data_IF_258148429833
#
_entry.id   IF_258148429833
#
_cell.length_a   1.000
_cell.length_b   1.000
_cell.length_c   1.000
_cell.angle_alpha   90.00
_cell.angle_beta   90.00
_cell.angle_gamma   90.00
#
_symmetry.space_group_name_H-M   'P 1'
#
loop_
_entity.id
_entity.type
_entity.pdbx_description
1 polymer ?
#
# COMPACT_ATOMS: atom_id res chain seq x y z
N UNK A 1 -13.01 1.21 -15.88
CA UNK A 1 -11.46 2.92 -16.48
C UNK A 1 -10.71 2.14 -16.55
N UNK A 2 -10.64 1.84 -18.08
CA UNK A 2 -9.36 1.26 -18.26
C UNK A 2 -8.42 2.54 -18.62
N UNK A 3 -7.54 2.83 -17.70
CA UNK A 3 -6.25 3.91 -17.79
C UNK A 3 -4.92 3.06 -18.25
N UNK A 4 -4.20 3.35 -19.67
CA UNK A 4 -3.26 2.91 -20.35
C UNK A 4 -1.70 2.96 -19.24
N UNK A 5 -2.16 4.83 -18.40
CA UNK A 5 -0.84 5.08 -18.08
C UNK A 5 -1.33 4.77 -16.62
N UNK A 6 -0.36 5.70 -15.98
CA UNK A 6 -0.17 5.80 -14.20
C UNK A 6 -1.35 6.95 -13.69
N UNK A 7 -2.20 6.51 -12.77
CA UNK A 7 -2.68 7.82 -12.25
C UNK A 7 -2.55 8.78 -11.26
N UNK A 8 -2.33 9.83 -11.05
CA UNK A 8 -2.07 11.08 -9.96
C UNK A 8 -3.20 12.08 -9.52
N UNK A 9 -3.51 11.94 -8.56
CA UNK A 9 -4.69 12.82 -8.06
C UNK A 9 -4.47 13.84 -7.84
N UNK A 10 -2.76 14.12 -7.48
CA UNK A 10 -2.65 15.50 -7.53
C UNK A 10 -2.75 15.75 -5.83
N UNK A 11 -1.83 17.22 -5.50
CA UNK A 11 -2.20 17.28 -4.17
C UNK A 11 -3.17 17.93 -3.77
N UNK A 12 -4.38 17.70 -4.37
CA UNK A 12 -5.82 17.56 -3.34
C UNK A 12 -6.12 19.21 -2.94
N UNK A 13 -7.00 19.45 -2.33
CA UNK A 13 -7.89 18.64 -2.11
C UNK A 13 -9.11 18.40 -3.84
N UNK A 14 -9.43 16.95 -3.33
CA UNK A 14 -10.61 16.45 -4.56
C UNK A 14 -11.45 15.59 -3.67
N UNK A 15 -12.09 15.50 -4.30
CA UNK A 15 -13.10 14.23 -4.42
C UNK A 15 -13.74 13.55 -5.99
N UNK A 16 -13.15 12.01 -5.72
CA UNK A 16 -13.05 11.46 -6.97
C UNK A 16 -14.03 10.44 -6.80
N UNK A 17 -14.85 10.28 -7.84
CA UNK A 17 -15.66 9.00 -7.85
C UNK A 17 -15.73 8.24 -9.46
N UNK A 18 -15.55 7.15 -9.32
CA UNK A 18 -15.53 6.11 -10.42
C UNK A 18 -16.48 5.40 -10.13
N UNK A 19 -17.37 5.78 -11.16
CA UNK A 19 -18.77 4.52 -11.82
C UNK A 19 -18.72 3.15 -12.11
N UNK A 20 -17.73 2.28 -11.39
CA UNK A 20 -17.59 1.31 -11.90
C UNK A 20 -15.86 1.13 -11.27
N UNK A 21 -15.44 -0.80 -12.11
CA UNK A 21 -14.14 -0.63 -11.76
C UNK A 21 -13.23 0.13 -12.24
N UNK A 22 -12.12 0.02 -11.24
CA UNK A 22 -10.86 1.34 -11.64
C UNK A 22 -9.59 0.10 -12.10
N UNK A 23 -9.53 0.02 -13.51
CA UNK A 23 -7.63 -0.41 -14.33
C UNK A 23 -7.08 0.18 -14.34
N UNK A 24 -5.79 0.84 -14.07
CA UNK A 24 -4.40 1.07 -14.71
C UNK A 24 -3.42 0.44 -14.73
N UNK A 25 -2.48 0.32 -15.78
CA UNK A 25 -1.83 -0.70 -16.18
C UNK A 25 -0.27 -0.36 -15.41
N UNK A 26 -0.43 0.87 -14.90
CA UNK A 26 1.23 1.09 -14.09
C UNK A 26 1.02 1.88 -12.66
N UNK A 27 1.29 2.74 -12.04
CA UNK A 27 1.11 3.04 -10.72
C UNK A 27 -0.15 4.44 -10.46
N UNK A 28 -0.67 3.68 -9.23
CA UNK A 28 -2.19 4.32 -8.77
C UNK A 28 -1.30 4.95 -7.88
N UNK A 29 -1.07 6.67 -8.14
CA UNK A 29 -0.77 7.89 -7.16
C UNK A 29 -2.00 7.98 -6.56
N UNK A 30 -2.17 8.31 -4.95
CA UNK A 30 -3.73 8.33 -4.22
C UNK A 30 -3.34 9.06 -3.96
N UNK A 31 -2.51 10.75 -3.49
CA UNK A 31 -1.83 11.44 -2.87
C UNK A 31 -2.67 13.09 -2.27
N UNK A 32 -2.08 13.63 -1.22
CA UNK A 32 -2.79 15.05 -1.19
C UNK A 32 -1.38 15.37 -0.31
N UNK A 33 -1.58 16.97 -0.46
CA UNK A 33 -0.74 17.67 0.69
C UNK A 33 -1.06 17.51 2.11
N UNK A 34 -0.55 18.32 2.78
CA UNK A 34 0.13 18.24 4.05
C UNK A 34 -1.39 18.99 4.43
N UNK A 35 -2.27 18.21 5.77
CA UNK A 35 -3.38 19.06 6.08
C UNK A 35 -4.73 18.63 4.63
N UNK A 36 -4.29 18.62 3.58
CA UNK A 36 -5.71 18.78 2.67
C UNK A 36 -6.27 16.91 2.53
N UNK A 37 -7.88 17.09 2.42
CA UNK A 37 -8.54 16.34 2.68
C UNK A 37 -8.22 15.44 0.84
N UNK A 38 -8.85 14.32 0.81
CA UNK A 38 -8.91 13.66 -0.69
C UNK A 38 -9.66 12.66 -0.14
N UNK A 39 -10.86 12.48 -1.45
CA UNK A 39 -11.62 11.49 -1.45
C UNK A 39 -11.53 10.75 -2.56
N UNK A 40 -11.08 9.06 -2.90
CA UNK A 40 -11.67 8.32 -4.06
C UNK A 40 -13.07 7.61 -3.34
N UNK A 41 -13.59 7.18 -4.56
CA UNK A 41 -14.75 6.15 -4.14
C UNK A 41 -14.42 5.49 -5.99
N UNK A 42 -14.77 4.13 -5.73
CA UNK A 42 -14.40 2.92 -6.76
C UNK A 42 -15.68 2.24 -6.28
N UNK A 43 -16.81 2.28 -7.33
CA UNK A 43 -18.52 1.66 -7.69
C UNK A 43 -18.15 0.28 -7.73
N UNK A 44 -16.85 -0.16 -8.11
CA UNK A 44 -16.30 -1.29 -8.69
C UNK A 44 -15.03 -2.32 -7.93
N UNK A 45 -14.23 -2.81 -8.80
CA UNK A 45 -12.73 -3.44 -8.60
C UNK A 45 -12.26 -2.16 -8.47
N UNK A 46 -10.57 -2.66 -8.17
CA UNK A 46 -9.56 -1.49 -7.97
C UNK A 46 -8.50 -2.36 -8.61
N UNK A 47 -7.72 -2.53 -9.79
CA UNK A 47 -6.50 -3.39 -10.33
C UNK A 47 -5.38 -1.81 -10.80
N UNK A 48 -4.45 -2.48 -10.15
CA UNK A 48 -3.20 -1.64 -10.54
C UNK A 48 -1.61 -2.11 -10.28
N UNK A 49 -0.58 -1.96 -10.92
CA UNK A 49 0.24 -2.44 -11.23
C UNK A 49 1.12 -2.19 -9.92
N UNK A 50 1.11 -1.16 -9.40
CA UNK A 50 1.71 -0.45 -7.88
C UNK A 50 0.66 0.35 -7.52
N UNK A 51 0.67 1.09 -6.16
CA UNK A 51 -0.02 1.40 -5.51
C UNK A 51 0.70 2.51 -4.71
N UNK A 52 0.08 3.28 -4.60
CA UNK A 52 0.54 4.31 -3.42
C UNK A 52 -0.41 5.38 -2.45
N UNK A 53 -0.60 5.10 -1.61
CA UNK A 53 -1.47 6.36 -1.15
C UNK A 53 -1.08 7.24 0.13
N UNK A 54 -1.70 8.42 0.94
CA UNK A 54 -1.03 8.97 1.69
C UNK A 54 -1.15 10.06 2.02
N UNK A 55 -1.11 10.72 3.15
CA UNK A 55 -1.49 11.96 4.20
C UNK A 55 -3.33 12.57 4.56
N UNK A 56 -3.87 12.79 3.71
CA UNK A 56 -4.96 13.08 3.65
C UNK A 56 -6.26 12.40 2.87
N UNK A 57 -5.66 11.68 1.83
CA UNK A 57 -5.88 10.36 1.22
C UNK A 57 -7.21 9.46 1.86
N UNK A 58 -8.25 9.25 1.35
CA UNK A 58 -9.38 8.29 1.65
C UNK A 58 -9.79 7.47 0.32
N UNK A 59 -9.43 6.46 0.26
CA UNK A 59 -9.61 5.24 -0.94
C UNK A 59 -11.01 4.63 -0.31
N UNK A 60 -12.37 4.35 -0.42
CA UNK A 60 -13.01 3.45 -0.92
C UNK A 60 -13.45 2.44 -2.25
N UNK A 61 -13.12 1.20 -1.64
CA UNK A 61 -13.76 0.48 -3.09
C UNK A 61 -14.66 -0.53 -2.84
N UNK A 62 -15.51 -0.71 -3.48
CA UNK A 62 -17.15 -1.13 -3.16
C UNK A 62 -16.56 -2.75 -3.86
N UNK A 63 -15.55 -3.05 -4.41
CA UNK A 63 -15.00 -3.79 -4.91
C UNK A 63 -13.94 -5.11 -3.73
N UNK A 64 -13.48 -5.53 -4.89
CA UNK A 64 -11.99 -6.26 -4.60
C UNK A 64 -10.66 -5.48 -5.20
N UNK A 65 -9.82 -4.97 -4.41
CA UNK A 65 -8.35 -4.34 -4.39
C UNK A 65 -7.33 -5.54 -4.94
N UNK A 66 -6.48 -5.41 -6.37
CA UNK A 66 -5.57 -6.06 -6.87
C UNK A 66 -4.01 -4.91 -7.52
N UNK A 67 -3.16 -5.63 -6.48
CA UNK A 67 -2.36 -5.09 -6.75
C UNK A 67 -1.41 -5.96 -7.29
N UNK A 68 -0.68 -6.03 -8.37
CA UNK A 68 0.26 -6.70 -9.09
C UNK A 68 1.22 -6.83 -8.30
N UNK A 69 1.66 -6.20 -7.60
CA UNK A 69 3.09 -5.82 -6.68
C UNK A 69 2.97 -5.16 -6.08
N UNK A 70 3.72 -3.87 -5.81
CA UNK A 70 3.71 -3.42 -4.34
C UNK A 70 2.43 -2.81 -4.26
N UNK A 71 1.75 -2.39 -2.77
CA UNK A 71 1.21 -1.26 -1.92
C UNK A 71 1.61 -0.30 -0.71
N UNK A 72 1.79 0.58 -1.41
CA UNK A 72 2.00 1.85 0.21
C UNK A 72 1.25 2.37 0.41
N UNK A 73 1.14 2.74 1.95
CA UNK A 73 0.65 3.72 2.33
C UNK A 73 1.37 4.40 3.44
N UNK A 74 1.01 5.77 3.69
CA UNK A 74 2.37 6.58 4.31
C UNK A 74 1.43 7.95 4.86
N UNK A 75 2.25 8.48 5.67
CA UNK A 75 1.33 9.62 6.45
C UNK A 75 0.18 9.34 7.23
N UNK A 76 -0.43 8.55 7.53
CA UNK A 76 -1.39 8.46 7.86
C UNK A 76 -2.17 8.58 9.45
N UNK A 77 -1.14 9.87 9.80
CA UNK A 77 -1.31 10.51 11.10
C UNK A 77 -2.65 11.29 10.96
N UNK A 78 -3.18 11.49 9.51
CA UNK A 78 -3.69 12.26 8.72
C UNK A 78 -5.35 11.83 8.11
N UNK A 79 -5.14 10.19 8.44
CA UNK A 79 -6.01 9.67 8.30
C UNK A 79 -6.53 8.52 6.56
N UNK A 80 -4.95 8.51 6.21
CA UNK A 80 -4.32 8.08 5.18
C UNK A 80 -5.11 6.59 5.23
N UNK A 81 -6.24 6.17 4.36
CA UNK A 81 -6.98 5.00 4.65
C UNK A 81 -7.12 4.37 3.07
N UNK A 82 -7.11 3.39 3.18
CA UNK A 82 -7.60 1.99 1.96
C UNK A 82 -8.72 1.30 2.35
N UNK A 83 -10.05 1.03 1.95
CA UNK A 83 -10.48 0.23 2.39
C UNK A 83 -11.84 0.07 1.00
N UNK A 84 -11.37 -1.77 1.36
CA UNK A 84 -12.35 -2.44 0.38
C UNK A 84 -13.34 -3.38 0.90
N UNK A 85 -14.61 -3.59 0.17
CA UNK A 85 -15.97 -4.39 0.30
C UNK A 85 -14.79 -5.78 0.30
N UNK A 86 -14.48 -6.25 -0.75
CA UNK A 86 -13.78 -7.38 -1.32
C UNK A 86 -12.37 -7.89 -0.66
N UNK A 87 -11.26 -8.17 -1.28
CA UNK A 87 -10.06 -9.02 -0.63
C UNK A 87 -8.84 -7.68 -1.25
N UNK A 88 -8.82 -7.79 -0.84
CA UNK A 88 -7.23 -6.75 -0.54
C UNK A 88 -6.20 -7.92 -1.14
N UNK A 89 -5.88 -7.69 -2.43
CA UNK A 89 -4.62 -8.53 -2.74
C UNK A 89 -3.04 -7.94 -3.54
N UNK A 90 -2.15 -8.16 -2.53
CA UNK A 90 -0.98 -7.17 -3.54
C UNK A 90 0.23 -8.28 -3.47
N UNK A 91 1.62 -8.64 -3.43
CA UNK A 91 2.58 -9.45 -3.49
C UNK A 91 3.07 -8.76 -2.35
N UNK A 92 3.37 -7.45 -2.10
CA UNK A 92 3.46 -6.86 -0.33
C UNK A 92 2.84 -5.72 -0.27
N UNK A 93 2.28 -5.40 0.85
CA UNK A 93 1.42 -4.45 1.64
C UNK A 93 2.75 -3.44 2.57
N UNK A 94 3.24 -2.18 2.57
CA UNK A 94 4.37 -1.16 3.21
C UNK A 94 3.29 -0.35 4.01
N UNK A 95 3.39 -0.39 4.98
CA UNK A 95 2.69 0.93 5.88
C UNK A 95 3.36 1.46 7.02
N UNK A 96 3.57 2.84 6.72
CA UNK A 96 4.01 3.45 7.60
C UNK A 96 3.42 3.98 8.92
N UNK A 97 3.53 4.22 9.95
CA UNK A 97 2.99 5.10 10.90
C UNK A 97 1.30 5.39 10.50
N UNK A 98 0.24 4.86 11.23
CA UNK A 98 -1.27 5.79 10.90
C UNK A 98 -1.38 5.33 9.51
N UNK A 99 -1.08 4.79 8.70
CA UNK A 99 -1.61 4.36 7.38
C UNK A 99 -2.57 3.08 7.85
N UNK A 100 -3.40 2.79 6.83
CA UNK A 100 -4.24 1.90 7.38
C UNK A 100 -5.11 1.34 5.89
N UNK A 101 -5.23 -0.01 5.82
CA UNK A 101 -5.82 -0.64 5.19
C UNK A 101 -6.89 -1.87 5.87
N UNK A 102 -8.01 -1.69 5.16
CA UNK A 102 -9.05 -2.36 5.62
C UNK A 102 -9.74 -3.35 4.11
N UNK A 103 -9.82 -4.50 4.58
CA UNK A 103 -10.37 -5.47 3.36
C UNK A 103 -11.72 -6.57 3.96
N UNK A 104 -12.92 -6.71 3.89
CA UNK A 104 -14.06 -6.91 4.61
C UNK A 104 -13.48 -8.71 4.01
N UNK A 105 -13.17 -8.63 2.85
CA UNK A 105 -12.80 -10.09 1.70
C UNK A 105 -11.51 -10.72 2.33
N UNK A 106 -10.60 -9.94 3.55
CA UNK A 106 -9.45 -10.02 3.82
C UNK A 106 -8.30 -10.11 3.23
N UNK A 107 -7.33 -9.47 3.40
CA UNK A 107 -5.59 -9.42 2.98
C UNK A 107 -5.18 -10.43 2.48
N UNK A 108 -4.64 -10.35 1.44
CA UNK A 108 -3.53 -11.55 1.05
C UNK A 108 -2.47 -10.97 0.26
N UNK A 109 -1.43 -10.79 1.24
CA UNK A 109 -0.12 -10.22 0.69
C UNK A 109 1.07 -10.12 2.32
N UNK A 110 2.65 -9.99 1.82
CA UNK A 110 3.16 -9.85 2.97
C UNK A 110 3.01 -8.74 3.74
N UNK A 111 2.97 -8.16 4.75
CA UNK A 111 2.85 -6.86 5.39
C UNK A 111 3.62 -6.56 6.22
N UNK A 112 4.65 -5.18 5.90
CA UNK A 112 5.39 -4.90 7.16
C UNK A 112 4.62 -3.33 7.09
N UNK A 113 4.94 -3.00 8.69
CA UNK A 113 4.12 -2.28 9.35
C UNK A 113 5.25 -1.68 10.59
N UNK A 114 4.82 -0.55 11.01
CA UNK A 114 5.80 -0.57 12.00
C UNK A 114 5.13 -1.01 13.73
N UNK A 115 5.72 -0.93 14.98
CA UNK A 115 5.42 -1.82 16.00
C UNK A 115 4.39 -0.97 16.41
N UNK A 116 2.70 -1.77 16.81
CA UNK A 116 1.60 -0.89 17.14
C UNK A 116 0.88 -0.21 16.13
N UNK A 117 1.17 0.21 15.10
CA UNK A 117 0.67 0.83 14.15
C UNK A 117 -0.67 -0.55 13.20
N UNK A 118 -0.78 -1.30 13.88
CA UNK A 118 -2.08 -1.96 13.50
C UNK A 118 -2.85 -2.53 14.31
N UNK A 119 -4.03 -1.79 14.38
CA UNK A 119 -5.45 -2.37 15.45
C UNK A 119 -5.90 -3.56 14.78
N UNK A 120 -5.80 -4.07 13.45
CA UNK A 120 -6.85 -4.70 12.63
C UNK A 120 -6.15 -5.81 11.94
N UNK A 121 -4.77 -6.12 11.79
CA UNK A 121 -3.99 -6.81 10.94
C UNK A 121 -2.43 -6.90 11.60
N UNK A 122 -2.11 -7.83 11.74
CA UNK A 122 -0.70 -8.13 12.32
C UNK A 122 0.70 -8.29 10.92
N UNK A 123 1.18 -7.42 10.85
CA UNK A 123 2.32 -8.04 10.03
C UNK A 123 2.98 -8.76 10.08
N UNK A 124 3.87 -9.37 8.40
CA UNK A 124 4.50 -10.60 8.73
C UNK A 124 6.07 -10.02 9.53
N UNK A 125 6.52 -8.57 8.81
CA UNK A 125 8.06 -7.79 9.37
C UNK A 125 7.14 -6.88 9.83
N UNK A 126 7.26 -6.97 11.20
CA UNK A 126 7.31 -5.60 11.99
C UNK A 126 9.00 -4.79 12.09
N UNK A 127 8.72 -3.49 11.89
CA UNK A 127 9.49 -2.65 12.25
C UNK A 127 9.74 -2.05 13.67
N UNK A 128 10.65 -2.86 14.59
CA UNK A 128 10.93 -2.34 15.94
C UNK A 128 11.54 -1.40 16.79
N UNK A 129 12.29 -1.40 15.50
CA UNK A 129 13.58 -0.18 15.71
C UNK A 129 14.33 0.14 14.90
N UNK A 130 15.33 1.29 14.64
CA UNK A 130 16.04 1.43 13.85
C UNK A 130 17.29 0.74 13.16
N UNK A 131 17.43 0.28 11.92
CA UNK A 131 18.28 -0.68 10.98
C UNK A 131 17.73 -1.84 11.04
N UNK A 132 16.31 -2.02 11.37
CA UNK A 132 15.46 -3.84 11.03
C UNK A 132 15.80 -3.64 9.50
N UNK A 133 15.54 -2.58 8.72
CA UNK A 133 15.18 -3.22 7.68
C UNK A 133 16.74 -3.84 6.59
N UNK A 134 17.71 -4.01 6.92
CA UNK A 134 18.80 -4.21 6.67
C UNK A 134 18.60 -6.16 6.41
N UNK A 135 18.08 -6.89 7.26
CA UNK A 135 17.63 -8.18 7.05
C UNK A 135 16.86 -8.51 5.81
N UNK A 136 15.97 -7.64 5.72
CA UNK A 136 14.49 -7.98 4.84
C UNK A 136 14.51 -7.41 3.67
N UNK A 137 15.46 -6.43 3.09
CA UNK A 137 15.45 -5.22 2.61
C UNK A 137 16.94 -5.66 1.36
N UNK A 138 16.51 -4.74 0.42
CA UNK A 138 17.74 -4.62 -0.60
C UNK A 138 18.19 -3.55 0.11
N UNK A 139 19.80 -3.21 0.11
CA UNK A 139 20.33 -1.96 0.33
C UNK A 139 19.91 -0.45 -0.59
N UNK A 140 19.80 -0.57 -1.79
CA UNK A 140 19.12 0.30 -2.37
C UNK A 140 17.92 0.82 -1.69
N UNK A 141 16.82 0.67 -1.39
CA UNK A 141 15.97 1.28 -1.14
C UNK A 141 15.91 1.24 1.12
N UNK A 142 17.24 1.36 1.20
CA UNK A 142 17.73 1.58 2.72
C UNK A 142 17.78 3.32 2.45
N UNK A 143 17.20 3.46 4.22
CA UNK A 143 17.98 5.00 4.42
C UNK A 143 19.12 4.95 4.89
N UNK A 144 19.76 5.72 5.77
CA UNK A 144 21.50 5.71 6.24
C UNK A 144 21.15 5.28 7.24
N UNK A 145 20.02 4.51 8.15
CA UNK A 145 19.93 3.91 9.49
C UNK A 145 19.88 2.59 9.18
N UNK A 146 19.08 2.12 8.06
CA UNK A 146 19.21 0.68 7.43
C UNK A 146 17.71 0.85 7.42
N UNK A 147 16.84 1.03 7.36
CA UNK A 147 14.90 1.54 7.43
C UNK A 147 14.77 1.40 5.96
N UNK A 148 13.55 1.36 5.90
CA UNK A 148 12.74 1.44 4.36
C UNK A 148 12.69 2.92 3.90
N UNK A 149 13.22 3.21 3.13
CA UNK A 149 12.92 4.52 2.60
C UNK A 149 11.85 4.41 1.74
N UNK A 150 10.66 4.87 1.68
CA UNK A 150 9.17 4.51 1.32
C UNK A 150 9.66 5.44 0.27
N UNK A 151 9.96 6.42 -0.43
CA UNK A 151 10.31 7.11 -1.78
C UNK A 151 11.12 6.34 -2.85
N UNK A 152 12.37 5.12 -2.10
CA UNK A 152 13.29 4.84 -2.72
C UNK A 152 12.61 3.66 -2.90
N UNK A 153 11.90 3.22 -2.47
CA UNK A 153 10.71 1.71 -2.52
C UNK A 153 9.98 1.44 -3.23
N UNK A 154 8.87 3.15 -3.27
CA UNK A 154 8.05 3.39 -4.34
C UNK A 154 9.01 3.39 -5.54
N UNK A 155 9.96 4.10 -5.76
CA UNK A 155 10.66 4.21 -7.15
C UNK A 155 10.90 3.19 -7.56
N UNK A 156 12.09 1.95 -6.92
CA UNK A 156 12.29 0.57 -6.90
C UNK A 156 11.30 -0.18 -8.02
N UNK A 157 10.09 -0.01 -6.67
CA UNK A 157 8.85 -0.87 -7.33
C UNK A 157 8.53 -0.91 -8.32
N UNK A 158 8.14 0.79 -9.08
CA UNK A 158 7.58 1.08 -10.14
C UNK A 158 9.14 0.72 -11.06
N UNK A 159 9.84 0.86 -10.79
CA UNK A 159 10.66 0.68 -11.68
C UNK A 159 11.05 -1.33 -12.01
N UNK A 160 10.26 -1.61 -11.53
CA UNK A 160 10.06 -3.19 -11.51
C UNK A 160 11.28 -4.10 -10.36
N UNK A 161 11.94 -3.56 -9.71
CA UNK A 161 12.71 -4.17 -8.99
C UNK A 161 12.54 -4.32 -7.53
N UNK A 162 13.42 -5.46 -7.24
CA UNK A 162 13.36 -6.41 -6.46
C UNK A 162 13.24 -5.67 -4.69
N UNK A 163 12.25 -5.46 -3.94
CA UNK A 163 12.80 -4.63 -2.77
C UNK A 163 12.97 -5.67 -1.72
N UNK A 164 12.98 -6.87 -1.80
CA UNK A 164 13.27 -7.83 -0.44
C UNK A 164 14.38 -8.18 -0.89
N UNK A 165 15.41 -8.94 -0.01
CA UNK A 165 16.36 -9.84 -0.15
C UNK A 165 16.06 -11.23 -0.83
N UNK A 166 16.77 -12.14 -1.09
CA UNK A 166 16.11 -13.23 -1.79
C UNK A 166 16.04 -13.89 -0.94
N UNK A 167 14.82 -15.13 -0.84
CA UNK A 167 14.29 -15.89 -0.22
C UNK A 167 13.36 -15.00 1.00
N UNK A 168 13.14 -13.66 0.98
CA UNK A 168 12.44 -12.80 2.56
C UNK A 168 11.02 -13.71 2.33
N UNK A 169 10.12 -13.50 1.28
CA UNK A 169 8.80 -14.19 1.29
C UNK A 169 8.81 -15.04 0.95
N UNK A 170 9.83 -16.34 1.10
CA UNK A 170 9.66 -17.55 1.47
C UNK A 170 9.31 -18.13 2.42
N UNK A 171 9.97 -16.90 3.55
CA UNK A 171 10.10 -16.66 5.05
C UNK A 171 8.43 -17.14 5.60
N UNK A 172 7.42 -16.28 4.58
CA UNK A 172 6.30 -15.65 5.48
C UNK A 172 5.04 -16.61 4.21
N UNK A 173 5.04 -17.45 4.54
CA UNK A 173 3.77 -18.32 4.42
C UNK A 173 2.26 -18.30 4.30
N UNK A 174 2.53 -16.94 5.48
CA UNK A 174 0.82 -16.71 6.55
C UNK A 174 0.48 -15.34 5.03
N UNK A 175 1.66 -15.23 3.96
CA UNK A 175 1.10 -13.92 2.84
C UNK A 175 0.12 -14.38 2.01
N UNK A 176 0.25 -15.99 1.41
CA UNK A 176 -0.42 -16.79 0.23
C UNK A 176 -1.87 -16.83 0.97
N UNK A 177 -2.58 -16.90 2.18
CA UNK A 177 -4.09 -17.28 2.37
C UNK A 177 -4.13 -15.51 2.82
N UNK A 178 -6.32 -15.11 2.89
CA UNK A 178 -6.51 -14.27 3.06
C UNK A 178 -7.00 -14.17 4.74
N UNK A 179 -6.34 -12.82 4.98
CA UNK A 179 -6.40 -12.50 6.35
C UNK A 179 -7.46 -11.40 6.52
N UNK A 180 -8.22 -11.96 7.36
CA UNK A 180 -9.40 -10.82 7.88
C UNK A 180 -8.61 -9.69 8.83
N UNK A 181 -9.30 -8.44 8.51
CA UNK A 181 -8.86 -7.10 9.11
C UNK A 181 -9.79 -7.23 10.15
N UNK A 182 -9.45 -6.91 11.41
CA UNK A 182 -10.70 -6.98 12.48
C UNK A 182 -11.19 -5.80 12.57
#
# INVERSE_FOLDING_TARGET
>A
MNVPEGIDTGNGPYVIQINGSLKTADHLHLWTDDYLPGLVIVRGDLHARTLSFGNGARIFVEGSVLVEDCLFGQYGDRNAVLSAKGELQARAVFLAQGARVYADGGVRALIYAPQGSWESLTPDIENEGLGDGVAYFDPSVLDRYGDLHFRQAVEAARAGQSLFLPGVEERFAQRLPSRKTV
#
